data_IF_131598181601
#
_entry.id   IF_131598181601
#
_cell.length_a   1.000
_cell.length_b   1.000
_cell.length_c   1.000
_cell.angle_alpha   90.00
_cell.angle_beta   90.00
_cell.angle_gamma   90.00
#
_symmetry.space_group_name_H-M   'P 1'
#
loop_
_entity.id
_entity.type
_entity.pdbx_description
1 polymer ?
#
# COMPACT_ATOMS: atom_id res chain seq x y z
N UNK A 1 -21.45 39.58 90.39
CA UNK A 1 -20.84 38.41 90.15
C UNK A 1 -20.45 37.69 88.90
N UNK A 2 -18.95 38.09 88.92
CA UNK A 2 -17.92 37.95 87.62
C UNK A 2 -17.75 36.35 87.15
N UNK A 3 -17.50 35.94 86.24
CA UNK A 3 -16.89 35.21 86.01
C UNK A 3 -16.88 34.46 84.40
N UNK A 4 -17.49 34.42 82.90
CA UNK A 4 -16.95 33.55 81.96
C UNK A 4 -17.19 33.98 80.72
N UNK A 5 -16.05 34.93 80.41
CA UNK A 5 -16.04 34.95 78.85
C UNK A 5 -14.57 35.31 78.96
N UNK A 6 -13.54 34.45 78.63
CA UNK A 6 -12.85 34.29 77.38
C UNK A 6 -12.63 32.86 77.14
N UNK A 7 -12.66 31.89 76.59
CA UNK A 7 -12.26 31.00 75.81
C UNK A 7 -12.78 30.76 74.30
N UNK A 8 -12.92 31.29 73.39
CA UNK A 8 -13.75 31.25 71.73
C UNK A 8 -13.32 31.76 70.79
N UNK A 9 -11.31 31.86 70.34
CA UNK A 9 -10.71 32.78 69.69
C UNK A 9 -9.90 32.24 69.14
N UNK A 10 -9.57 31.04 69.03
CA UNK A 10 -8.47 30.55 68.48
C UNK A 10 -8.27 29.31 67.98
N UNK A 11 -9.22 29.05 67.23
CA UNK A 11 -9.66 27.98 66.54
C UNK A 11 -10.17 28.18 65.09
N UNK A 12 -10.04 29.07 64.45
CA UNK A 12 -10.23 29.62 63.20
C UNK A 12 -9.27 29.79 61.77
N UNK A 13 -8.13 29.31 62.47
CA UNK A 13 -7.02 30.05 61.69
C UNK A 13 -5.73 28.63 60.81
N UNK A 14 -6.29 28.11 61.22
CA UNK A 14 -5.66 26.67 60.80
C UNK A 14 -6.18 25.53 59.86
N UNK A 15 -7.35 26.47 58.62
CA UNK A 15 -8.24 25.72 57.72
C UNK A 15 -8.02 26.03 56.58
N UNK A 16 -7.17 27.21 56.28
CA UNK A 16 -7.27 27.62 54.96
C UNK A 16 -5.06 27.80 54.71
N UNK A 17 -4.65 26.86 54.51
CA UNK A 17 -3.37 26.93 54.18
C UNK A 17 -3.25 25.15 53.49
N UNK A 18 -4.06 24.63 53.00
CA UNK A 18 -4.05 23.24 52.08
C UNK A 18 -4.49 23.32 50.79
N UNK A 19 -5.09 24.56 50.58
CA UNK A 19 -5.70 23.99 48.96
C UNK A 19 -4.54 25.00 48.12
N UNK A 20 -3.31 24.69 48.22
CA UNK A 20 -2.27 25.10 47.36
C UNK A 20 -1.89 24.14 45.75
N UNK A 21 -2.44 24.34 44.94
CA UNK A 21 -1.61 23.59 43.84
C UNK A 21 -1.61 22.44 43.35
N UNK A 22 -2.96 21.96 43.18
CA UNK A 22 -2.38 20.77 41.77
C UNK A 22 -3.03 21.52 40.54
N UNK A 23 -2.09 22.39 40.38
CA UNK A 23 -2.30 23.15 38.99
C UNK A 23 -2.13 21.36 37.73
N UNK A 24 -2.82 21.31 36.93
CA UNK A 24 -2.72 20.47 36.11
C UNK A 24 -1.56 21.03 35.68
N UNK A 25 -0.68 20.15 35.57
CA UNK A 25 0.66 20.51 34.49
C UNK A 25 -0.22 19.84 32.95
N UNK A 26 -0.64 21.64 32.05
CA UNK A 26 -0.47 21.96 31.00
C UNK A 26 1.05 21.27 30.66
N UNK A 27 0.79 19.89 30.59
CA UNK A 27 2.20 19.38 29.12
C UNK A 27 1.48 20.34 27.92
N UNK A 28 2.53 21.06 27.84
CA UNK A 28 2.61 21.84 26.28
C UNK A 28 2.53 21.15 25.17
N UNK A 29 1.47 21.12 24.55
CA UNK A 29 1.04 20.10 23.61
C UNK A 29 2.25 20.35 22.50
N UNK A 30 2.65 19.59 22.07
CA UNK A 30 3.95 19.86 21.05
C UNK A 30 3.40 20.29 20.08
N UNK A 31 3.76 21.01 18.65
CA UNK A 31 3.59 21.59 17.67
C UNK A 31 2.87 20.01 16.91
N UNK A 32 1.90 19.97 16.10
CA UNK A 32 0.99 18.66 15.38
C UNK A 32 2.06 18.43 14.76
N UNK A 33 1.95 16.84 14.62
CA UNK A 33 2.63 15.73 13.64
C UNK A 33 1.37 16.22 12.38
N UNK A 34 1.87 17.03 11.21
CA UNK A 34 1.47 16.84 9.90
C UNK A 34 1.94 16.26 8.61
N UNK A 35 0.77 15.31 8.04
CA UNK A 35 0.80 14.42 7.47
C UNK A 35 0.73 14.77 6.06
N UNK A 36 0.93 14.72 5.10
CA UNK A 36 0.35 15.37 3.65
C UNK A 36 0.06 13.79 3.20
N UNK A 37 -0.87 13.31 2.81
CA UNK A 37 -1.83 11.95 2.10
C UNK A 37 -1.97 12.68 0.46
N UNK A 38 -0.78 12.53 -0.43
CA UNK A 38 -1.22 12.90 -1.86
C UNK A 38 -1.33 11.29 -2.51
N UNK A 39 -2.34 11.10 -3.12
CA UNK A 39 -3.16 10.44 -4.07
C UNK A 39 -3.65 10.66 -5.22
N UNK A 40 -4.38 9.74 -6.07
CA UNK A 40 -5.33 9.75 -7.07
C UNK A 40 -6.77 9.82 -6.12
N UNK A 41 -7.27 10.79 -5.78
CA UNK A 41 -9.05 11.09 -5.28
C UNK A 41 -9.71 10.83 -5.82
N UNK A 42 -9.37 11.39 -7.35
CA UNK A 42 -9.80 11.35 -8.87
C UNK A 42 -8.83 10.88 -9.97
N UNK A 43 -9.80 10.70 -11.02
CA UNK A 43 -9.26 9.65 -12.11
C UNK A 43 -9.57 8.64 -12.07
N UNK A 44 -8.49 7.77 -13.29
CA UNK A 44 -8.60 6.59 -13.44
C UNK A 44 -8.19 5.22 -12.12
N UNK A 45 -7.38 5.71 -11.04
CA UNK A 45 -6.96 4.97 -9.94
C UNK A 45 -7.89 5.63 -8.85
N UNK A 46 -9.01 6.60 -8.71
CA UNK A 46 -9.50 6.90 -7.82
C UNK A 46 -10.09 5.84 -7.05
N UNK A 47 -10.73 4.36 -7.58
CA UNK A 47 -11.20 3.42 -6.37
C UNK A 47 -9.82 2.97 -5.35
N UNK A 48 -8.77 3.20 -5.86
CA UNK A 48 -7.67 2.97 -5.10
C UNK A 48 -7.14 3.30 -4.36
N UNK A 49 -6.57 4.89 -4.23
CA UNK A 49 -6.02 6.00 -3.81
C UNK A 49 -7.31 6.14 -2.86
N UNK A 50 -9.15 5.86 -3.38
CA UNK A 50 -9.87 6.08 -2.10
C UNK A 50 -9.28 5.12 -0.91
N UNK A 51 -9.13 3.91 -1.19
CA UNK A 51 -9.22 2.81 -0.53
C UNK A 51 -7.88 3.18 0.31
N UNK A 52 -7.00 3.52 -0.38
CA UNK A 52 -5.48 3.93 0.25
C UNK A 52 -6.00 4.59 1.54
N UNK A 53 -6.67 5.78 1.32
CA UNK A 53 -7.24 6.71 2.24
C UNK A 53 -7.92 6.29 3.44
N UNK A 54 -8.65 4.90 3.00
CA UNK A 54 -10.13 5.22 4.22
C UNK A 54 -8.69 4.03 4.73
N UNK A 55 -7.85 3.29 4.57
CA UNK A 55 -6.85 2.09 5.15
C UNK A 55 -5.69 2.99 5.78
N UNK A 56 -5.41 3.92 5.71
CA UNK A 56 -4.35 5.04 6.38
C UNK A 56 -4.92 5.79 7.26
N UNK A 57 -6.48 6.63 7.45
CA UNK A 57 -7.20 6.53 8.10
C UNK A 57 -7.93 5.77 9.64
N UNK A 58 -7.87 4.73 9.09
CA UNK A 58 -8.59 3.90 10.30
C UNK A 58 -7.28 3.18 10.93
N UNK A 59 -5.55 2.71 10.27
CA UNK A 59 -4.82 2.69 10.65
C UNK A 59 -4.09 3.47 11.44
N UNK A 60 -4.19 4.98 11.29
CA UNK A 60 -4.01 6.16 12.20
C UNK A 60 -5.03 5.56 13.52
N UNK A 61 -6.33 5.59 13.19
CA UNK A 61 -6.89 5.69 14.37
C UNK A 61 -6.53 4.51 15.49
N UNK A 62 -6.66 3.30 14.51
CA UNK A 62 -6.49 1.69 15.17
C UNK A 62 -4.74 1.98 16.18
N UNK A 63 -3.31 2.32 15.46
CA UNK A 63 -2.14 2.39 16.06
C UNK A 63 -1.97 3.18 16.78
N UNK A 64 -2.94 4.63 17.55
CA UNK A 64 -2.89 5.44 18.34
C UNK A 64 -3.84 4.62 19.51
N UNK A 65 -4.38 4.05 19.41
CA UNK A 65 -5.90 3.86 20.03
C UNK A 65 -6.64 5.06 20.03
N UNK A 66 -7.27 5.27 19.33
CA UNK A 66 -8.30 6.13 18.72
C UNK A 66 -7.88 7.83 19.61
N UNK A 67 -6.76 8.00 19.96
CA UNK A 67 -6.80 9.43 20.17
C UNK A 67 -5.76 10.12 19.34
N UNK A 68 -5.60 9.72 17.88
CA UNK A 68 -4.68 10.52 17.17
C UNK A 68 -3.52 11.21 17.28
N UNK A 69 -2.89 10.66 18.54
CA UNK A 69 -1.89 11.57 19.16
C UNK A 69 -0.64 10.58 19.20
N UNK A 70 0.77 10.40 18.91
CA UNK A 70 1.95 10.24 19.61
C UNK A 70 2.95 10.94 20.09
N UNK A 71 3.56 10.96 21.17
CA UNK A 71 4.39 11.73 22.11
C UNK A 71 3.51 13.24 22.66
N UNK A 72 2.97 12.97 22.89
CA UNK A 72 1.73 14.18 22.89
C UNK A 72 1.27 15.13 21.97
N UNK A 73 1.94 14.73 20.84
CA UNK A 73 1.60 15.62 19.78
C UNK A 73 0.37 14.96 18.55
N UNK A 74 -0.60 15.81 18.20
CA UNK A 74 -1.50 15.53 17.17
C UNK A 74 -0.84 15.30 16.19
N UNK A 75 -2.25 13.97 15.42
CA UNK A 75 -1.75 13.48 13.89
C UNK A 75 -3.14 14.36 13.15
N UNK A 76 -2.46 14.76 12.30
CA UNK A 76 -2.90 16.05 11.16
C UNK A 76 -2.80 15.13 9.81
N UNK A 77 -3.93 14.63 9.25
CA UNK A 77 -3.60 14.27 8.10
C UNK A 77 -4.31 15.69 6.71
N UNK A 78 -3.42 15.87 5.84
CA UNK A 78 -3.89 16.91 4.87
C UNK A 78 -3.44 16.14 3.77
N UNK A 79 -4.90 16.50 3.07
CA UNK A 79 -5.43 15.37 1.51
C UNK A 79 -4.89 16.04 0.67
N UNK A 80 -4.29 15.41 -0.63
CA UNK A 80 -4.10 16.51 -2.10
C UNK A 80 -4.33 15.32 -2.79
N UNK A 81 -4.93 15.75 -4.15
CA UNK A 81 -5.42 14.88 -5.27
C UNK A 81 -4.55 15.18 -6.20
N UNK A 82 -3.69 14.17 -6.54
CA UNK A 82 -2.79 14.11 -7.90
C UNK A 82 -3.69 13.55 -9.70
N UNK A 83 -4.84 13.43 -9.22
CA UNK A 83 -5.63 13.27 -10.35
C UNK A 83 -4.40 12.00 -11.12
N UNK A 84 -4.03 11.12 -10.48
CA UNK A 84 -2.61 10.27 -11.48
C UNK A 84 -1.83 11.15 -12.40
N UNK A 85 -1.53 12.24 -12.13
CA UNK A 85 -0.75 13.35 -13.31
C UNK A 85 0.60 13.44 -12.52
N UNK A 86 1.85 13.33 -12.91
CA UNK A 86 3.09 12.95 -12.15
C UNK A 86 3.49 14.92 -12.26
N UNK A 87 3.53 15.65 -12.76
CA UNK A 87 3.57 17.05 -12.47
C UNK A 87 2.91 17.53 -11.64
N UNK A 88 1.45 17.45 -11.73
CA UNK A 88 0.69 17.58 -10.13
C UNK A 88 1.33 17.12 -8.98
N UNK A 89 1.05 15.90 -9.06
CA UNK A 89 1.80 15.31 -7.94
C UNK A 89 3.18 16.15 -6.91
N UNK A 90 3.95 15.97 -8.02
CA UNK A 90 5.43 16.65 -7.93
C UNK A 90 5.25 18.52 -7.47
N UNK A 91 4.42 19.04 -8.00
CA UNK A 91 4.07 20.19 -7.20
C UNK A 91 3.45 20.50 -6.47
N UNK A 92 2.65 19.36 -5.62
CA UNK A 92 1.05 19.10 -4.61
C UNK A 92 2.50 18.41 -3.47
N UNK A 93 3.47 17.70 -3.80
CA UNK A 93 4.47 17.26 -2.50
C UNK A 93 5.46 18.77 -2.80
N UNK A 94 6.21 19.54 -3.23
CA UNK A 94 6.66 20.84 -3.04
C UNK A 94 5.82 21.29 -2.32
N UNK A 95 5.12 21.79 -2.73
CA UNK A 95 3.96 22.64 -1.82
C UNK A 95 3.53 22.39 -0.07
N UNK A 96 3.14 20.80 -0.16
CA UNK A 96 2.83 20.08 1.20
C UNK A 96 4.08 20.77 2.20
N UNK A 97 5.38 19.91 1.77
CA UNK A 97 6.98 20.70 2.47
C UNK A 97 7.55 21.76 2.45
N UNK A 98 6.87 22.96 1.57
CA UNK A 98 7.68 24.19 1.35
C UNK A 98 6.15 24.78 2.22
N UNK A 99 4.98 24.84 1.94
CA UNK A 99 4.16 26.25 2.32
C UNK A 99 3.00 25.30 3.10
N UNK A 100 2.44 23.87 3.40
CA UNK A 100 1.92 23.37 4.69
C UNK A 100 2.79 23.36 5.55
N UNK A 101 4.19 23.26 5.79
CA UNK A 101 5.20 22.69 6.30
C UNK A 101 4.86 21.37 7.05
N UNK A 102 4.24 20.04 6.12
CA UNK A 102 4.21 18.94 6.71
C UNK A 102 5.53 18.04 7.19
N UNK A 103 5.35 17.64 8.09
CA UNK A 103 6.43 16.90 8.69
C UNK A 103 6.74 15.62 7.59
N UNK A 104 5.76 15.01 6.93
CA UNK A 104 6.38 13.49 6.31
C UNK A 104 4.95 13.55 4.74
N UNK A 105 5.07 12.73 4.38
CA UNK A 105 3.74 12.78 3.27
C UNK A 105 3.96 10.99 2.84
N UNK A 106 2.78 10.54 2.44
CA UNK A 106 2.34 9.18 2.14
C UNK A 106 1.26 9.51 0.50
N UNK A 107 1.92 8.01 -0.39
CA UNK A 107 1.50 8.55 -1.01
C UNK A 107 2.69 8.13 -2.12
N UNK A 108 2.65 8.24 -3.64
CA UNK A 108 1.06 8.08 -4.49
C UNK A 108 0.72 6.76 -4.86
N UNK A 109 -1.12 7.29 -5.72
CA UNK A 109 -1.03 5.90 -6.06
C UNK A 109 -0.61 5.49 -7.68
N UNK A 110 -0.21 6.34 -8.72
CA UNK A 110 0.33 5.78 -9.43
C UNK A 110 2.01 5.60 -9.40
N UNK A 111 2.84 4.76 -10.06
CA UNK A 111 4.05 4.83 -10.38
C UNK A 111 5.21 6.04 -10.82
N UNK A 112 4.71 6.29 -11.99
CA UNK A 112 4.95 7.78 -12.95
C UNK A 112 4.96 9.18 -11.57
N UNK A 113 3.48 8.54 -10.69
CA UNK A 113 3.68 10.12 -10.42
C UNK A 113 4.35 9.81 -9.16
N UNK A 114 4.93 8.34 -8.91
CA UNK A 114 5.80 8.24 -7.39
C UNK A 114 7.15 8.88 -8.00
N UNK A 115 7.59 8.46 -9.24
CA UNK A 115 8.94 8.54 -9.96
C UNK A 115 8.96 10.00 -9.28
N UNK A 116 8.13 10.84 -10.61
CA UNK A 116 7.67 12.14 -10.26
C UNK A 116 8.70 13.05 -9.12
N UNK A 117 7.54 12.50 -7.44
CA UNK A 117 7.74 13.13 -6.40
C UNK A 117 9.24 12.62 -6.07
N UNK A 118 9.82 11.70 -6.21
CA UNK A 118 11.21 11.06 -5.63
C UNK A 118 12.32 12.33 -5.11
N UNK A 119 12.51 12.88 -6.18
CA UNK A 119 13.49 13.38 -6.16
C UNK A 119 12.99 14.95 -4.63
N UNK A 120 11.65 15.50 -4.68
CA UNK A 120 11.36 16.66 -4.38
C UNK A 120 11.29 16.01 -2.90
N UNK A 121 11.52 14.58 -2.48
CA UNK A 121 11.55 14.40 -0.99
C UNK A 121 13.08 14.70 -1.06
N UNK A 122 13.96 14.41 -1.78
CA UNK A 122 15.43 14.80 -1.41
C UNK A 122 15.75 15.92 -1.24
N UNK A 123 14.94 16.99 -2.09
CA UNK A 123 15.40 18.15 -2.12
C UNK A 123 14.89 18.93 -0.36
N UNK A 124 13.66 18.77 -0.29
CA UNK A 124 13.27 19.17 0.85
C UNK A 124 13.68 18.63 1.85
N UNK A 125 14.54 17.39 2.28
CA UNK A 125 14.96 16.52 3.21
C UNK A 125 13.86 15.92 4.03
N UNK A 126 12.76 15.24 3.58
CA UNK A 126 11.51 14.79 4.07
C UNK A 126 11.28 13.75 3.49
N UNK A 127 10.81 13.16 4.69
CA UNK A 127 10.38 11.37 4.31
C UNK A 127 9.06 11.25 3.52
N UNK A 128 8.97 11.00 2.03
CA UNK A 128 8.03 10.24 1.58
C UNK A 128 8.28 8.45 1.78
N UNK A 129 6.79 8.41 2.00
CA UNK A 129 6.60 6.66 3.02
C UNK A 129 5.59 6.57 1.49
N UNK A 130 6.04 5.43 -0.22
CA UNK A 130 5.30 5.05 -0.96
C UNK A 130 3.85 4.18 -0.58
N UNK A 131 3.04 4.36 -1.05
CA UNK A 131 1.90 3.90 -1.16
C UNK A 131 0.78 4.16 -1.79
N UNK A 132 0.09 3.11 -2.75
CA UNK A 132 0.95 2.16 -3.24
C UNK A 132 1.14 2.17 -3.89
N UNK A 133 1.97 2.83 -4.80
CA UNK A 133 2.88 2.80 -6.02
C UNK A 133 3.52 1.85 -6.13
N UNK A 134 3.71 1.01 -7.59
CA UNK A 134 4.80 -0.12 -7.03
C UNK A 134 6.35 -0.74 -7.98
N UNK A 135 6.23 0.27 -9.02
CA UNK A 135 7.04 0.12 -10.11
C UNK A 135 8.61 -0.10 -8.94
N UNK A 136 9.54 -1.35 -9.86
CA UNK A 136 10.60 -1.35 -9.38
C UNK A 136 11.78 -0.29 -9.21
N UNK A 137 11.74 0.60 -9.61
CA UNK A 137 12.76 1.84 -9.66
C UNK A 137 12.22 2.74 -8.75
N UNK A 138 11.18 2.20 -7.83
CA UNK A 138 10.88 3.47 -6.97
C UNK A 138 12.03 3.31 -5.73
N UNK A 139 12.24 1.95 -5.36
CA UNK A 139 13.50 2.06 -4.33
C UNK A 139 14.54 1.14 -5.29
N UNK A 140 14.48 1.13 -5.79
CA UNK A 140 15.76 1.12 -7.12
C UNK A 140 16.53 2.18 -7.86
N UNK A 141 16.49 2.11 -8.95
CA UNK A 141 17.67 3.14 -9.72
C UNK A 141 17.44 4.73 -9.48
N UNK A 142 16.16 5.32 -8.66
CA UNK A 142 15.79 6.58 -8.63
C UNK A 142 15.75 6.72 -6.92
N UNK A 143 16.07 5.69 -6.26
CA UNK A 143 15.46 5.59 -4.76
C UNK A 143 16.40 6.77 -3.87
N UNK A 144 16.24 7.00 -3.23
CA UNK A 144 16.94 8.51 -2.54
C UNK A 144 16.49 7.85 -0.58
N UNK A 145 17.47 8.32 0.13
CA UNK A 145 17.45 8.21 1.35
C UNK A 145 15.72 8.45 2.42
N UNK A 146 15.44 9.28 1.66
CA UNK A 146 14.56 10.18 2.37
C UNK A 146 12.68 8.97 1.63
N UNK A 147 13.39 8.01 0.77
CA UNK A 147 12.22 7.19 0.24
C UNK A 147 11.99 5.66 0.99
N UNK A 148 11.25 5.57 2.07
CA UNK A 148 10.33 4.15 1.88
C UNK A 148 9.19 3.87 1.50
N UNK A 149 8.99 2.48 1.71
CA UNK A 149 7.77 2.00 0.54
C UNK A 149 7.31 1.14 1.84
N UNK A 150 5.76 1.33 2.22
CA UNK A 150 4.98 0.01 2.95
C UNK A 150 4.67 -0.88 1.42
N UNK A 151 3.97 -0.22 0.54
CA UNK A 151 3.70 -1.04 -1.08
C UNK A 151 4.50 -2.00 -1.08
N UNK A 152 3.80 -3.11 -2.08
CA UNK A 152 4.21 -4.20 -2.23
C UNK A 152 5.21 -3.29 -3.32
N UNK A 153 6.94 -4.08 -4.25
CA UNK A 153 7.40 -3.56 -5.65
C UNK A 153 6.77 -4.87 -6.25
N UNK A 154 6.81 -4.24 -7.52
CA UNK A 154 7.25 -5.09 -8.97
C UNK A 154 7.74 -6.31 -9.22
N UNK A 155 8.77 -6.56 -8.56
CA UNK A 155 9.32 -7.85 -8.66
C UNK A 155 8.94 -8.79 -7.33
N UNK A 156 8.05 -8.14 -5.64
CA UNK A 156 7.21 -9.04 -5.38
C UNK A 156 5.95 -9.94 -5.55
N UNK A 157 5.52 -8.96 -6.83
CA UNK A 157 4.25 -9.12 -7.71
C UNK A 157 4.76 -10.26 -8.60
N UNK A 158 5.75 -10.19 -9.50
CA UNK A 158 6.30 -10.89 -10.24
C UNK A 158 6.73 -12.46 -9.85
N UNK A 159 7.60 -12.28 -8.94
CA UNK A 159 8.03 -13.53 -7.95
C UNK A 159 6.78 -14.73 -7.44
N UNK A 160 6.09 -14.02 -6.89
CA UNK A 160 4.45 -13.96 -6.48
C UNK A 160 4.08 -15.03 -7.68
N UNK A 161 3.24 -14.09 -8.35
CA UNK A 161 2.92 -14.52 -9.89
C UNK A 161 3.73 -15.64 -10.31
N UNK A 162 4.40 -15.86 -10.62
CA UNK A 162 5.62 -16.71 -11.40
C UNK A 162 5.38 -18.01 -10.82
N UNK A 163 4.92 -18.43 -9.34
CA UNK A 163 4.59 -19.38 -8.92
C UNK A 163 3.56 -20.51 -9.53
N UNK A 164 2.24 -19.75 -10.23
CA UNK A 164 1.53 -20.26 -10.61
C UNK A 164 1.80 -20.24 -11.74
N UNK A 165 2.52 -19.73 -12.61
CA UNK A 165 2.63 -19.74 -14.03
C UNK A 165 3.57 -20.51 -14.97
N UNK A 166 4.68 -20.57 -13.77
CA UNK A 166 6.35 -20.46 -14.54
C UNK A 166 6.49 -22.12 -14.64
N UNK A 167 5.99 -23.08 -15.17
CA UNK A 167 5.98 -24.38 -15.60
C UNK A 167 6.74 -24.80 -16.75
N UNK A 168 6.97 -25.94 -16.78
CA UNK A 168 7.58 -26.58 -18.48
C UNK A 168 6.60 -26.62 -18.98
N UNK A 169 6.78 -26.47 -20.66
CA UNK A 169 5.83 -26.19 -22.01
C UNK A 169 5.23 -25.42 -21.73
N UNK A 170 5.50 -24.16 -20.62
CA UNK A 170 4.41 -23.02 -21.17
C UNK A 170 5.09 -21.81 -21.61
N UNK A 171 3.76 -21.07 -22.29
CA UNK A 171 4.40 -20.19 -23.53
C UNK A 171 3.78 -18.47 -22.52
N UNK A 172 3.71 -17.64 -22.99
CA UNK A 172 3.75 -16.74 -21.96
C UNK A 172 3.59 -15.67 -23.14
N UNK A 173 2.66 -14.80 -23.39
CA UNK A 173 3.17 -13.36 -23.34
C UNK A 173 2.40 -12.21 -22.42
N UNK A 174 2.97 -11.23 -22.30
CA UNK A 174 2.23 -9.65 -21.20
C UNK A 174 1.88 -9.34 -22.15
N UNK A 175 0.39 -8.65 -21.47
CA UNK A 175 -0.02 -7.51 -21.96
C UNK A 175 0.30 -6.49 -20.39
N UNK A 176 0.84 -5.45 -20.93
CA UNK A 176 0.91 -4.31 -19.38
C UNK A 176 0.99 -2.44 -19.81
N UNK A 177 0.38 -2.28 -19.30
CA UNK A 177 0.24 -0.64 -19.29
C UNK A 177 1.94 -0.26 -20.15
N UNK A 178 1.71 1.10 -20.81
CA UNK A 178 3.09 1.33 -21.39
C UNK A 178 3.66 2.76 -20.18
N UNK A 179 3.98 2.00 -19.05
CA UNK A 179 4.36 2.93 -17.87
C UNK A 179 5.13 2.51 -17.10
N UNK A 180 5.84 3.03 -16.48
CA UNK A 180 6.68 3.05 -15.15
C UNK A 180 6.24 1.64 -14.32
N UNK A 181 5.14 1.54 -14.43
CA UNK A 181 4.31 0.67 -13.59
C UNK A 181 4.68 -0.99 -14.40
N UNK A 182 4.04 -0.77 -15.68
CA UNK A 182 3.98 -1.74 -16.84
C UNK A 182 5.35 -2.33 -17.22
N UNK A 183 6.00 -1.44 -17.42
CA UNK A 183 7.21 -2.01 -18.04
C UNK A 183 8.37 -2.69 -17.17
N UNK A 184 8.06 -2.06 -15.36
CA UNK A 184 9.18 -2.16 -14.90
C UNK A 184 8.42 -3.86 -13.71
N UNK A 185 6.94 -4.03 -14.21
CA UNK A 185 6.36 -5.48 -13.74
C UNK A 185 6.69 -6.04 -14.77
N UNK A 186 6.82 -6.18 -16.15
CA UNK A 186 6.88 -6.86 -17.28
C UNK A 186 8.59 -7.53 -16.99
N UNK A 187 9.44 -6.39 -17.11
CA UNK A 187 10.83 -6.84 -16.23
C UNK A 187 10.98 -7.65 -15.37
N UNK A 188 10.56 -7.34 -14.35
CA UNK A 188 10.78 -8.09 -13.30
C UNK A 188 9.84 -9.39 -13.15
N UNK A 189 8.53 -9.49 -14.23
CA UNK A 189 8.02 -10.97 -14.97
C UNK A 189 9.39 -12.01 -15.25
N UNK A 190 9.66 -11.37 -16.45
CA UNK A 190 10.78 -11.77 -17.27
C UNK A 190 11.77 -12.55 -16.54
N UNK A 191 12.41 -11.65 -15.76
CA UNK A 191 13.04 -12.09 -14.65
C UNK A 191 12.90 -13.12 -13.53
N UNK A 192 11.69 -13.59 -12.99
CA UNK A 192 11.63 -14.04 -12.43
C UNK A 192 10.98 -15.71 -12.94
N UNK A 193 11.22 -15.84 -14.34
CA UNK A 193 10.77 -17.35 -15.26
C UNK A 193 12.01 -17.63 -15.40
N UNK A 194 12.00 -18.55 -15.19
CA UNK A 194 12.92 -20.01 -15.08
C UNK A 194 13.22 -21.04 -16.09
N UNK A 195 11.32 -21.55 -16.14
CA UNK A 195 10.99 -22.60 -16.83
C UNK A 195 10.13 -22.52 -18.37
N UNK A 196 9.18 -21.17 -17.43
CA UNK A 196 8.00 -21.10 -18.90
C UNK A 196 9.13 -19.66 -19.85
N UNK A 197 8.18 -19.85 -20.96
CA UNK A 197 9.09 -18.92 -22.31
C UNK A 197 8.09 -17.52 -22.14
N UNK A 198 8.87 -16.44 -22.26
CA UNK A 198 8.04 -15.34 -22.49
C UNK A 198 8.61 -15.00 -23.76
N UNK A 199 7.31 -15.03 -24.64
CA UNK A 199 7.56 -15.17 -26.12
C UNK A 199 6.85 -13.84 -26.69
N UNK A 200 6.58 -12.97 -25.96
CA UNK A 200 5.98 -11.34 -26.70
C UNK A 200 5.54 -10.81 -25.61
N UNK A 201 6.45 -9.05 -25.38
CA UNK A 201 5.76 -8.04 -24.44
C UNK A 201 5.08 -7.23 -25.32
N UNK A 202 3.68 -7.05 -24.83
CA UNK A 202 2.87 -6.11 -25.72
C UNK A 202 2.29 -5.04 -24.54
N UNK A 203 2.88 -4.12 -25.45
CA UNK A 203 2.75 -2.85 -24.53
C UNK A 203 1.26 -1.67 -25.08
N UNK A 204 0.27 -1.75 -24.10
CA UNK A 204 -0.86 -0.90 -24.86
C UNK A 204 -0.97 0.60 -23.83
N UNK A 205 -1.16 2.41 -24.18
CA UNK A 205 -1.01 3.22 -23.85
C UNK A 205 -2.15 2.86 -22.24
N UNK A 206 -2.09 3.53 -21.35
CA UNK A 206 -2.74 3.13 -20.18
C UNK A 206 -4.38 3.64 -20.54
N UNK A 207 -4.24 4.40 -20.90
CA UNK A 207 -6.00 5.09 -21.60
C UNK A 207 -6.35 3.98 -22.50
N UNK A 208 -6.10 2.55 -22.93
CA UNK A 208 -6.65 1.88 -23.86
C UNK A 208 -7.95 1.34 -23.16
N UNK A 209 -9.12 1.60 -24.39
CA UNK A 209 -10.39 0.98 -24.03
C UNK A 209 -10.98 -0.61 -24.55
N UNK A 210 -9.90 -0.15 -26.12
CA UNK A 210 -10.25 -1.17 -26.73
C UNK A 210 -8.91 -1.88 -27.15
N UNK A 211 -9.37 -2.99 -26.58
CA UNK A 211 -8.15 -4.27 -27.12
C UNK A 211 -7.69 -4.92 -28.05
N UNK A 212 -8.91 -4.95 -28.89
CA UNK A 212 -9.05 -5.94 -30.39
C UNK A 212 -7.58 -6.24 -30.65
N UNK A 213 -6.89 -4.73 -31.40
CA UNK A 213 -5.37 -4.84 -31.89
C UNK A 213 -4.33 -5.51 -31.32
N UNK A 214 -4.59 -5.40 -29.85
CA UNK A 214 -3.20 -6.01 -29.22
C UNK A 214 -3.35 -7.40 -29.15
N UNK A 215 -4.67 -7.88 -28.86
CA UNK A 215 -5.06 -9.25 -28.29
C UNK A 215 -4.93 -9.90 -29.80
N UNK A 216 -4.89 -9.65 -30.91
CA UNK A 216 -4.92 -10.18 -32.24
C UNK A 216 -3.31 -10.56 -32.55
N UNK A 217 -2.66 -9.23 -32.17
CA UNK A 217 -1.12 -9.60 -32.00
C UNK A 217 -0.50 -10.66 -31.40
N UNK A 218 -0.93 -10.77 -29.43
CA UNK A 218 -1.04 -11.69 -28.73
C UNK A 218 -1.33 -13.48 -29.30
N UNK A 219 -2.59 -13.30 -29.68
CA UNK A 219 -3.09 -14.75 -30.83
C UNK A 219 -2.22 -14.92 -31.50
N UNK A 220 -1.47 -13.78 -32.46
CA UNK A 220 -0.17 -14.60 -33.51
C UNK A 220 0.80 -14.88 -32.93
N UNK A 221 1.31 -14.60 -31.58
CA UNK A 221 2.07 -14.71 -31.30
C UNK A 221 1.93 -16.37 -30.38
N UNK A 222 0.91 -16.83 -29.80
CA UNK A 222 0.65 -18.09 -29.23
C UNK A 222 0.32 -19.10 -30.10
N UNK A 223 -0.96 -18.75 -30.68
CA UNK A 223 -1.94 -19.86 -31.09
C UNK A 223 -1.28 -21.17 -31.81
N UNK A 224 -0.16 -20.74 -32.50
CA UNK A 224 0.33 -22.05 -33.47
C UNK A 224 1.45 -22.41 -32.40
N UNK A 225 1.94 -22.51 -30.99
CA UNK A 225 2.71 -23.02 -30.21
C UNK A 225 2.20 -24.78 -29.52
N UNK A 226 3.11 -25.12 -29.15
CA UNK A 226 2.92 -26.31 -28.35
C UNK A 226 2.74 -25.95 -26.94
N UNK A 227 1.61 -26.72 -26.28
CA UNK A 227 1.73 -26.55 -24.77
C UNK A 227 0.82 -25.35 -24.30
N UNK A 228 0.67 -25.28 -22.92
CA UNK A 228 0.00 -24.14 -22.48
C UNK A 228 0.36 -23.19 -22.78
N UNK A 229 -0.35 -22.19 -22.80
CA UNK A 229 -0.49 -20.47 -23.48
C UNK A 229 -1.19 -19.88 -22.65
N UNK A 230 -0.54 -18.79 -22.09
CA UNK A 230 -0.80 -17.97 -21.35
C UNK A 230 -0.25 -16.10 -21.66
N UNK A 231 -1.81 -15.41 -21.97
CA UNK A 231 -1.90 -13.87 -21.72
C UNK A 231 -1.72 -13.22 -20.33
N UNK A 232 -0.47 -12.93 -19.86
CA UNK A 232 -0.37 -12.79 -18.32
C UNK A 232 -0.50 -10.90 -18.51
N UNK A 233 -1.24 -10.19 -17.59
CA UNK A 233 -2.09 -9.05 -17.53
C UNK A 233 -1.46 -8.46 -16.68
N UNK A 234 -0.11 -6.84 -16.87
CA UNK A 234 -0.22 -6.43 -16.41
C UNK A 234 -0.94 -5.14 -16.04
N UNK A 235 -1.86 -4.87 -15.48
CA UNK A 235 -2.95 -3.78 -15.97
C UNK A 235 -3.81 -3.08 -14.38
N UNK A 236 -3.36 -1.47 -14.62
CA UNK A 236 -4.24 -1.31 -12.77
C UNK A 236 -5.52 -0.03 -13.65
N UNK A 237 -6.20 -0.21 -12.90
CA UNK A 237 -7.57 0.53 -13.91
C UNK A 237 -8.34 -0.09 -14.74
N UNK A 238 -9.43 0.63 -15.32
CA UNK A 238 -9.91 -0.20 -16.24
C UNK A 238 -11.17 -1.09 -16.14
N UNK A 239 -10.41 -2.13 -18.06
CA UNK A 239 -11.20 -3.08 -17.89
C UNK A 239 -10.56 -3.93 -18.91
N UNK A 240 -9.29 -4.56 -18.48
CA UNK A 240 -8.22 -5.42 -19.58
C UNK A 240 -8.97 -6.66 -19.87
N UNK A 241 -9.88 -7.64 -18.75
CA UNK A 241 -10.48 -8.70 -19.38
C UNK A 241 -11.52 -8.43 -20.42
N UNK A 242 -11.65 -7.39 -21.39
CA UNK A 242 -11.93 -7.56 -22.56
C UNK A 242 -11.66 -8.21 -23.60
N UNK A 243 -10.03 -8.31 -23.45
CA UNK A 243 -9.19 -9.63 -24.26
C UNK A 243 -10.26 -10.57 -24.49
N UNK A 244 -10.70 -11.41 -23.66
CA UNK A 244 -11.51 -12.26 -23.03
C UNK A 244 -12.70 -12.49 -24.38
N UNK A 245 -12.97 -11.13 -25.25
CA UNK A 245 -14.35 -11.52 -26.03
C UNK A 245 -13.79 -11.82 -27.36
N UNK A 246 -12.13 -11.77 -27.54
CA UNK A 246 -11.58 -12.52 -28.79
C UNK A 246 -11.80 -13.34 -28.62
N UNK A 247 -12.22 -14.48 -28.23
CA UNK A 247 -12.24 -16.11 -27.97
C UNK A 247 -11.05 -16.51 -27.85
N UNK A 248 -10.43 -16.52 -27.22
CA UNK A 248 -9.05 -16.64 -26.75
C UNK A 248 -8.90 -18.62 -26.22
N UNK A 249 -10.08 -19.00 -25.94
CA UNK A 249 -10.19 -20.60 -25.69
C UNK A 249 -10.10 -20.87 -27.03
N UNK A 250 -10.99 -20.46 -28.15
CA UNK A 250 -10.51 -21.27 -29.52
C UNK A 250 -9.26 -21.35 -29.71
N UNK A 251 -8.16 -20.88 -29.27
CA UNK A 251 -6.45 -20.80 -29.56
C UNK A 251 -5.93 -21.70 -28.67
N UNK A 252 -6.63 -22.46 -27.18
CA UNK A 252 -6.72 -22.65 -25.91
C UNK A 252 -5.34 -21.86 -25.24
N UNK A 253 -5.20 -20.71 -25.52
CA UNK A 253 -5.26 -19.35 -24.48
C UNK A 253 -5.77 -19.41 -23.60
N UNK A 254 -5.04 -18.67 -22.13
CA UNK A 254 -5.54 -19.06 -20.79
C UNK A 254 -5.07 -17.42 -20.71
N UNK A 255 -5.88 -16.93 -19.92
CA UNK A 255 -5.75 -15.56 -18.83
C UNK A 255 -5.22 -15.83 -17.70
N UNK A 256 -4.03 -15.23 -17.08
CA UNK A 256 -3.23 -15.21 -15.89
C UNK A 256 -3.41 -13.56 -15.07
N UNK A 257 -3.24 -13.22 -14.38
CA UNK A 257 -2.92 -12.18 -14.03
C UNK A 257 -2.80 -12.21 -12.15
N UNK A 258 -2.01 -11.11 -11.18
CA UNK A 258 -2.35 -11.00 -10.40
C UNK A 258 -4.01 -10.84 -9.53
N UNK A 259 -4.02 -10.63 -7.90
CA UNK A 259 -5.26 -10.53 -7.26
C UNK A 259 -5.10 -8.49 -7.67
N UNK A 260 -6.21 -8.08 -7.47
CA UNK A 260 -7.22 -6.82 -7.37
C UNK A 260 -7.91 -6.54 -6.47
N UNK A 261 -8.70 -5.12 -6.76
CA UNK A 261 -9.69 -4.74 -6.10
C UNK A 261 -11.00 -5.67 -6.41
N UNK A 262 -11.47 -5.76 -5.14
CA UNK A 262 -13.43 -6.39 -5.31
C UNK A 262 -13.66 -6.20 -6.87
N UNK A 263 -14.03 -4.80 -6.78
CA UNK A 263 -14.91 -4.46 -7.69
C UNK A 263 -14.06 -5.02 -9.22
N UNK A 264 -12.85 -4.84 -9.23
CA UNK A 264 -12.08 -5.51 -10.45
C UNK A 264 -12.45 -6.82 -11.04
N UNK A 265 -12.23 -7.69 -9.38
CA UNK A 265 -12.66 -9.00 -9.46
C UNK A 265 -13.30 -9.99 -9.69
N UNK A 266 -14.60 -9.03 -9.56
CA UNK A 266 -16.17 -9.07 -10.45
C UNK A 266 -15.92 -10.04 -11.85
N UNK A 267 -15.18 -9.30 -12.95
CA UNK A 267 -14.35 -10.27 -14.31
C UNK A 267 -14.02 -11.58 -14.13
N UNK A 268 -13.46 -11.70 -13.03
CA UNK A 268 -12.57 -12.96 -12.45
C UNK A 268 -13.69 -14.25 -12.09
N UNK A 269 -14.95 -14.02 -12.32
CA UNK A 269 -15.81 -14.43 -12.10
C UNK A 269 -15.93 -15.95 -13.78
N UNK A 270 -15.18 -15.20 -14.78
CA UNK A 270 -15.72 -15.67 -16.27
C UNK A 270 -14.53 -16.49 -15.95
N UNK A 271 -13.25 -16.70 -14.89
CA UNK A 271 -12.01 -17.32 -15.23
C UNK A 271 -11.88 -18.38 -14.10
N UNK A 272 -12.91 -19.43 -13.90
CA UNK A 272 -12.68 -20.64 -12.87
C UNK A 272 -11.49 -20.53 -13.00
N UNK A 273 -10.79 -21.24 -11.66
CA UNK A 273 -9.58 -22.04 -11.83
C UNK A 273 -8.36 -21.49 -12.33
N UNK A 274 -8.60 -20.04 -12.60
CA UNK A 274 -7.69 -18.88 -13.01
C UNK A 274 -6.85 -18.80 -11.24
N UNK A 275 -5.03 -18.99 -11.47
CA UNK A 275 -3.87 -18.80 -10.68
C UNK A 275 -3.73 -17.43 -11.25
N UNK A 276 -3.07 -16.83 -9.44
CA UNK A 276 -2.20 -16.09 -9.57
C UNK A 276 -1.87 -15.42 -7.98
N UNK A 277 -1.05 -14.44 -7.95
CA UNK A 277 -0.79 -14.24 -6.72
C UNK A 277 -1.67 -12.55 -6.27
N UNK A 278 -2.21 -12.58 -5.06
CA UNK A 278 -2.66 -11.03 -4.34
C UNK A 278 -1.65 -10.86 -3.59
N UNK A 279 -2.00 -9.71 -3.45
CA UNK A 279 -0.94 -8.73 -2.48
C UNK A 279 -1.84 -9.08 -0.56
N UNK A 280 -2.95 -8.92 -1.05
CA UNK A 280 -3.81 -9.04 -0.42
C UNK A 280 -5.35 -9.09 -0.42
N UNK A 281 -6.10 -10.25 0.16
CA UNK A 281 -7.41 -10.48 0.44
C UNK A 281 -8.33 -10.60 1.96
N UNK A 282 -9.03 -9.99 2.42
CA UNK A 282 -9.52 -9.90 3.81
C UNK A 282 -9.74 -11.44 4.59
N UNK A 283 -10.01 -12.57 3.81
CA UNK A 283 -10.09 -13.97 4.51
C UNK A 283 -8.57 -14.39 4.54
N UNK A 284 -7.68 -14.05 3.27
CA UNK A 284 -6.59 -14.65 3.79
C UNK A 284 -5.59 -14.91 5.00
N UNK A 285 -5.53 -13.50 5.33
CA UNK A 285 -4.20 -13.23 6.41
C UNK A 285 -4.77 -13.06 7.98
N UNK A 286 -4.22 -14.26 8.92
CA UNK A 286 -4.78 -14.39 10.14
C UNK A 286 -4.15 -14.26 11.28
N UNK A 287 -4.40 -12.88 11.69
CA UNK A 287 -4.03 -12.36 12.67
C UNK A 287 -4.34 -11.05 13.00
N UNK A 288 -4.70 -10.50 14.46
CA UNK A 288 -5.44 -9.73 15.51
C UNK A 288 -5.31 -8.35 14.46
N UNK A 289 -4.43 -7.78 13.87
CA UNK A 289 -4.45 -6.68 13.17
C UNK A 289 -5.34 -6.80 11.93
N UNK A 290 -5.43 -8.03 11.37
CA UNK A 290 -6.16 -8.11 9.96
C UNK A 290 -7.38 -8.22 10.74
N UNK A 291 -8.05 -8.91 11.60
CA UNK A 291 -9.20 -9.31 12.29
C UNK A 291 -9.93 -7.59 12.94
N UNK A 292 -9.17 -7.01 13.46
CA UNK A 292 -9.20 -5.65 13.92
C UNK A 292 -9.85 -4.84 12.44
N UNK A 293 -9.10 -4.62 11.66
CA UNK A 293 -9.51 -3.95 10.71
C UNK A 293 -10.78 -4.30 10.03
N UNK A 294 -11.00 -5.50 9.78
CA UNK A 294 -12.02 -6.43 8.78
C UNK A 294 -13.07 -6.08 10.18
N UNK A 295 -13.06 -6.08 11.11
CA UNK A 295 -14.35 -5.95 12.03
C UNK A 295 -14.83 -4.03 11.79
N UNK A 296 -13.58 -3.12 12.16
CA UNK A 296 -13.72 -1.67 11.82
C UNK A 296 -14.37 -1.12 10.43
N UNK A 297 -13.74 -2.08 9.02
CA UNK A 297 -14.69 -1.76 8.07
C UNK A 297 -15.96 -2.24 7.53
N UNK A 298 -16.11 -3.18 8.35
CA UNK A 298 -17.89 -3.45 8.69
C UNK A 298 -18.41 -2.92 9.42
N UNK A 299 -18.08 -2.39 10.31
CA UNK A 299 -18.71 -1.51 11.04
C UNK A 299 -18.94 -0.56 10.73
N UNK A 300 -18.14 0.60 10.46
CA UNK A 300 -18.06 1.71 8.91
C UNK A 300 -18.94 1.41 7.84
N UNK A 301 -18.57 0.80 7.15
CA UNK A 301 -18.69 1.01 5.27
C UNK A 301 -19.86 -0.36 5.26
N UNK A 302 -20.13 -1.33 6.12
CA UNK A 302 -20.94 -2.76 6.18
C UNK A 302 -20.44 -3.64 4.68
N UNK A 303 -19.50 -3.22 4.07
CA UNK A 303 -18.37 -4.46 3.65
C UNK A 303 -16.82 -4.64 3.60
N UNK A 304 -16.19 -5.48 3.24
CA UNK A 304 -15.09 -5.34 3.97
C UNK A 304 -14.20 -4.88 3.46
N UNK A 305 -13.14 -4.96 4.18
CA UNK A 305 -11.67 -4.29 3.94
C UNK A 305 -11.03 -4.52 2.27
N UNK A 306 -10.24 -3.74 1.54
CA UNK A 306 -10.00 -4.23 0.06
C UNK A 306 -8.42 -3.72 0.03
N UNK A 307 -8.26 -4.48 -1.30
CA UNK A 307 -6.47 -4.41 -1.49
C UNK A 307 -6.09 -2.94 -1.32
N UNK A 308 -6.28 -2.13 -1.50
CA UNK A 308 -5.16 -1.19 -0.83
C UNK A 308 -5.69 -0.68 0.49
N UNK A 309 -7.34 -0.93 0.88
CA UNK A 309 -7.20 -0.18 2.27
C UNK A 309 -6.20 -1.02 3.40
N UNK A 310 -5.40 -2.33 2.94
CA UNK A 310 -4.87 -3.17 3.84
C UNK A 310 -2.91 -2.50 3.51
N UNK A 311 -3.09 -1.51 2.25
CA UNK A 311 -1.89 -1.22 2.19
C UNK A 311 -2.07 0.09 2.86
N UNK A 312 -2.87 1.24 2.72
CA UNK A 312 -2.58 2.43 3.55
C UNK A 312 -3.40 2.16 5.23
N UNK A 313 -3.76 1.01 5.34
CA UNK A 313 -3.69 0.66 7.22
C UNK A 313 -2.26 0.65 7.73
N UNK A 314 -1.18 -0.48 6.66
CA UNK A 314 -0.05 -1.14 6.85
C UNK A 314 0.83 0.26 7.05
N UNK A 315 0.79 1.12 6.04
CA UNK A 315 1.15 2.64 6.08
C UNK A 315 1.24 3.46 7.38
N UNK A 316 0.14 3.46 7.99
CA UNK A 316 -0.16 3.68 9.11
C UNK A 316 0.52 3.00 10.35
N UNK A 317 0.45 1.96 10.14
CA UNK A 317 1.36 1.12 11.42
C UNK A 317 2.72 1.56 11.29
N UNK A 318 3.60 1.59 10.14
CA UNK A 318 4.51 2.03 10.00
C UNK A 318 4.56 3.44 10.43
N UNK A 319 4.24 4.09 10.50
CA UNK A 319 4.22 5.36 11.03
C UNK A 319 4.26 5.52 12.28
N UNK A 320 3.25 5.21 12.56
CA UNK A 320 2.92 5.68 13.84
C UNK A 320 4.27 4.36 15.10
N UNK A 321 4.08 3.40 14.37
CA UNK A 321 5.36 3.05 15.07
C UNK A 321 6.70 3.44 15.26
N UNK A 322 7.35 3.97 13.99
CA UNK A 322 8.02 4.55 13.95
C UNK A 322 8.06 6.08 14.71
N UNK A 323 7.13 7.07 14.78
CA UNK A 323 6.68 8.27 16.02
C UNK A 323 6.78 7.77 17.17
N UNK A 324 6.53 6.67 17.71
CA UNK A 324 6.39 6.14 18.86
C UNK A 324 7.73 5.61 19.35
N UNK A 325 8.29 5.04 18.56
CA UNK A 325 9.88 4.84 18.71
C UNK A 325 10.93 6.45 18.86
N UNK A 326 10.86 7.39 17.77
CA UNK A 326 11.12 8.68 18.26
C UNK A 326 10.40 9.69 19.14
N UNK A 327 9.52 9.39 19.85
CA UNK A 327 8.74 9.83 21.26
C UNK A 327 8.12 11.08 19.84
N UNK A 328 7.50 10.78 19.14
CA UNK A 328 7.15 11.97 17.97
C UNK A 328 7.92 13.10 17.53
N UNK A 329 9.36 12.85 17.24
CA UNK A 329 10.12 13.14 16.40
C UNK A 329 10.36 13.08 15.03
N UNK A 330 9.98 13.93 14.58
CA UNK A 330 10.00 13.80 13.20
C UNK A 330 10.61 14.22 12.13
N UNK A 331 11.99 14.53 12.71
CA UNK A 331 13.24 14.83 12.34
C UNK A 331 13.74 13.30 11.37
N UNK A 332 13.96 14.01 9.92
CA UNK A 332 14.35 12.90 8.81
C UNK A 332 15.21 12.27 9.25
N UNK A 333 16.63 12.65 9.51
CA UNK A 333 17.33 11.56 9.94
C UNK A 333 17.10 11.11 11.16
N UNK A 334 16.32 11.14 11.84
CA UNK A 334 15.63 9.99 13.08
C UNK A 334 14.81 9.29 12.63
N UNK A 335 13.80 9.40 11.83
CA UNK A 335 13.04 8.72 11.19
C UNK A 335 13.77 7.87 10.21
N UNK A 336 15.33 7.97 9.75
CA UNK A 336 15.32 7.14 8.98
C UNK A 336 16.50 6.06 9.48
N UNK A 337 16.92 6.80 10.60
CA UNK A 337 17.55 5.86 11.53
C UNK A 337 16.88 4.87 12.32
N UNK A 338 15.37 4.89 12.32
CA UNK A 338 14.48 4.30 13.30
C UNK A 338 14.03 3.40 12.37
N UNK A 339 13.51 3.77 10.95
CA UNK A 339 12.77 3.00 9.99
C UNK A 339 13.68 1.96 9.47
N UNK A 340 14.85 2.12 9.52
CA UNK A 340 15.93 0.96 8.34
C UNK A 340 16.05 0.09 9.47
N UNK A 341 15.55 -1.57 8.60
CA UNK A 341 15.16 -2.56 9.16
C UNK A 341 14.30 -2.89 10.67
N UNK A 342 12.98 -1.68 10.76
CA UNK A 342 12.18 -1.64 11.45
C UNK A 342 11.24 -2.53 11.00
N UNK A 343 10.81 -3.84 12.14
CA UNK A 343 9.63 -4.84 12.28
C UNK A 343 8.53 -3.87 12.30
N UNK A 344 6.93 -3.99 11.91
CA UNK A 344 5.90 -3.86 12.79
C UNK A 344 4.97 -4.73 11.85
N UNK A 345 3.59 -4.38 13.03
CA UNK A 345 2.71 -5.37 12.89
C UNK A 345 2.00 -4.39 11.61
N UNK A 346 0.99 -5.57 10.81
CA UNK A 346 -0.20 -5.02 9.76
C UNK A 346 -0.99 -6.12 9.61
N UNK A 347 -2.08 -5.85 9.24
CA UNK A 347 -2.95 -6.70 8.22
C UNK A 347 -2.44 -7.92 7.18
N UNK A 348 -1.70 -8.04 6.86
CA UNK A 348 -0.72 -9.18 6.08
C UNK A 348 0.42 -9.55 7.70
N UNK A 349 0.35 -9.72 8.28
CA UNK A 349 1.45 -9.88 9.51
C UNK A 349 2.39 -9.21 9.80
N UNK A 350 3.21 -9.72 10.21
CA UNK A 350 5.24 -8.53 10.28
C UNK A 350 5.94 -8.17 9.14
N UNK A 351 5.55 -6.94 8.90
CA UNK A 351 6.65 -6.49 7.77
C UNK A 351 7.59 -5.96 8.11
N UNK A 352 8.99 -5.60 7.66
CA UNK A 352 10.29 -4.72 7.93
C UNK A 352 10.26 -4.08 6.76
N UNK A 353 11.28 -3.11 6.99
CA UNK A 353 11.86 -1.99 5.95
C UNK A 353 13.19 -3.08 5.78
N UNK A 354 13.90 -3.10 4.51
CA UNK A 354 14.88 -3.63 4.45
C UNK A 354 15.92 -2.32 4.27
N UNK A 355 17.02 -2.57 4.97
CA UNK A 355 17.79 -1.61 5.32
C UNK A 355 18.40 -0.79 3.79
N UNK A 356 18.88 -1.45 3.09
CA UNK A 356 19.81 -1.25 1.68
C UNK A 356 19.10 -0.58 1.08
N UNK A 357 17.76 -0.69 0.78
CA UNK A 357 16.41 0.26 0.28
C UNK A 357 15.17 0.77 0.54
N UNK A 358 14.58 0.27 1.77
CA UNK A 358 14.16 0.94 2.56
C UNK A 358 12.71 0.32 1.77
N UNK A 359 12.60 -0.91 1.14
CA UNK A 359 11.55 -1.87 1.03
C UNK A 359 10.81 -2.55 2.08
N UNK A 360 9.37 -2.49 2.26
CA UNK A 360 8.93 -3.11 3.04
C UNK A 360 8.74 -4.73 2.69
N UNK A 361 9.16 -5.26 3.77
CA UNK A 361 9.16 -6.93 3.04
C UNK A 361 8.07 -7.92 3.78
N UNK A 362 7.60 -8.18 3.04
CA UNK A 362 5.65 -8.76 3.05
C UNK A 362 5.76 -9.92 2.49
N UNK A 363 4.34 -11.01 3.16
CA UNK A 363 3.72 -11.96 2.51
C UNK A 363 3.12 -11.59 0.88
N UNK A 364 2.62 -12.47 0.30
CA UNK A 364 1.96 -12.36 -0.82
C UNK A 364 1.59 -13.63 -0.82
N UNK A 365 0.47 -13.90 -1.46
CA UNK A 365 -0.82 -15.23 -1.50
C UNK A 365 -1.20 -15.67 -2.65
N UNK A 366 -0.48 -16.99 -3.10
CA UNK A 366 -0.99 -17.76 -3.89
C UNK A 366 -2.20 -17.89 -3.97
N UNK A 367 -3.07 -17.71 -4.97
CA UNK A 367 -4.35 -18.17 -4.94
C UNK A 367 -5.04 -19.19 -6.30
N UNK A 368 -6.23 -19.46 -6.03
CA UNK A 368 -7.02 -19.68 -7.62
C UNK A 368 -8.37 -19.53 -7.29
N UNK A 369 -9.16 -18.72 -8.42
CA UNK A 369 -10.27 -18.29 -8.38
C UNK A 369 -11.27 -19.53 -8.33
N UNK A 370 -11.79 -19.44 -7.25
CA UNK A 370 -13.59 -19.90 -7.20
C UNK A 370 -14.41 -19.49 -7.68
N UNK A 371 -15.93 -19.88 -7.89
CA UNK A 371 -17.36 -19.72 -8.12
C UNK A 371 -17.75 -19.73 -6.76
N UNK A 372 -18.09 -18.39 -6.05
CA UNK A 372 -19.10 -19.03 -4.99
C UNK A 372 -20.27 -18.25 -5.22
N UNK A 373 -21.66 -18.50 -5.16
CA UNK A 373 -22.94 -17.33 -5.43
C UNK A 373 -22.86 -16.81 -4.80
N UNK A 374 -22.44 -16.92 -3.38
CA UNK A 374 -22.67 -15.76 -2.31
C UNK A 374 -21.52 -14.41 -2.19
N UNK A 375 -20.72 -14.48 -3.52
CA UNK A 375 -19.99 -13.67 -3.68
C UNK A 375 -20.40 -12.74 -5.22
N UNK A 376 -20.07 -11.24 -4.86
CA UNK A 376 -20.34 -10.81 -6.58
C UNK A 376 -18.80 -11.32 -7.48
N UNK A 377 -17.96 -11.40 -6.73
CA UNK A 377 -17.11 -11.53 -7.80
C UNK A 377 -15.96 -12.85 -7.60
N UNK A 378 -15.36 -13.21 -7.97
CA UNK A 378 -14.61 -14.63 -8.45
C UNK A 378 -13.41 -14.33 -7.00
N UNK A 379 -13.81 -15.59 -6.41
CA UNK A 379 -13.07 -15.71 -5.11
C UNK A 379 -11.56 -16.29 -4.93
N UNK A 380 -10.66 -15.40 -4.44
CA UNK A 380 -9.54 -15.98 -4.37
C UNK A 380 -9.19 -16.99 -3.18
N UNK A 381 -9.45 -18.12 -3.71
CA UNK A 381 -9.42 -19.52 -2.65
C UNK A 381 -7.77 -19.39 -2.39
N UNK A 382 -7.46 -19.05 -1.23
CA UNK A 382 -5.76 -19.52 -0.89
C UNK A 382 -5.36 -20.96 -1.13
N UNK A 383 -4.26 -20.79 -1.87
CA UNK A 383 -3.35 -22.31 -2.14
C UNK A 383 -1.98 -22.19 -1.04
N UNK A 384 -1.45 -21.06 -1.02
CA UNK A 384 -0.34 -20.99 -0.01
C UNK A 384 0.21 -19.74 0.01
N UNK A 385 0.18 -19.14 0.95
CA UNK A 385 1.15 -17.93 1.79
C UNK A 385 2.82 -18.04 1.19
N UNK A 386 3.40 -17.16 0.31
CA UNK A 386 4.62 -17.06 0.09
C UNK A 386 5.29 -16.01 0.90
N UNK A 387 6.16 -16.43 1.97
CA UNK A 387 6.75 -15.36 2.84
C UNK A 387 7.94 -14.34 2.07
N UNK A 388 8.12 -13.61 2.88
CA UNK A 388 9.61 -12.49 2.49
C UNK A 388 10.10 -13.28 2.02
N UNK A 389 10.73 -14.35 3.03
CA UNK A 389 12.27 -15.30 2.91
C UNK A 389 12.16 -15.69 1.89
N UNK A 390 11.05 -15.99 1.39
CA UNK A 390 11.20 -17.11 0.33
C UNK A 390 11.36 -16.54 -1.14
N UNK A 391 11.04 -15.09 -1.15
CA UNK A 391 11.01 -14.45 -2.54
C UNK A 391 12.65 -13.54 -3.58
N UNK A 392 13.41 -13.87 -2.30
CA UNK A 392 14.68 -13.53 -2.87
C UNK A 392 14.43 -12.21 -3.71
N UNK A 393 13.72 -11.04 -3.57
CA UNK A 393 13.43 -9.89 -3.86
C UNK A 393 14.84 -9.47 -4.04
N UNK A 394 15.27 -9.02 -5.54
CA UNK A 394 16.72 -8.16 -5.40
C UNK A 394 16.42 -6.52 -5.15
N UNK A 395 17.69 -6.35 -4.48
CA UNK A 395 18.52 -4.84 -4.70
C UNK A 395 18.40 -4.46 -5.72
N UNK A 396 17.80 -3.41 -6.06
CA UNK A 396 18.55 -2.89 -7.48
C UNK A 396 18.39 -1.03 -6.76
N UNK A 397 18.80 -0.50 -5.76
CA UNK A 397 19.68 0.89 -5.39
C UNK A 397 20.91 0.66 -6.03
N UNK A 398 21.53 1.73 -6.02
CA UNK A 398 23.35 1.60 -5.64
C UNK A 398 23.18 2.87 -4.48
N UNK A 399 23.25 2.40 -3.25
CA UNK A 399 24.28 3.10 -2.20
C UNK A 399 25.15 4.00 -2.27
#
# INVERSE_FOLDING_TARGET
>A
MFRRQFVSQAATLAALAFCSAISPLVMAQGKDIKIAHIYSKTGPLEAYGKQTQTGLMMGLDYATGGTMTVGGRKIVVIEKDDQGKPDLGKNLLAAAYGDDKVDLAVGPTASPVALAMLPVAEEYKKILLVEPAVADSITGDKWNKYIFRTGRNSSQDAIANAVAVDKDGVSIVTMAQDSAFGRDGVKAFKESLHKSKLVHEEYLPPATTDFTAGAQRMIDKLKGLPGRKIVFIIWAGGNPFKIADMDLKRYGIEIATGGNILPAMVAYKQFPGMEGAAYYYFGMPKNPVNDAMVSMHYTQFKTPPDFFTAGGFSSAMALVTALKKTNGDTSANKLISTMEGMSFDTPKGKMTFRKEDHQAMQSMYHFKIKIDPAFAWGVPELIREIKPEEMNVPIRNKR
#
